data_IF_266489591101
#
_entry.id   IF_266489591101
#
_cell.length_a   1.000
_cell.length_b   1.000
_cell.length_c   1.000
_cell.angle_alpha   90.00
_cell.angle_beta   90.00
_cell.angle_gamma   90.00
#
_symmetry.space_group_name_H-M   'P 1'
#
loop_
_entity.id
_entity.type
_entity.pdbx_description
1 polymer ?
#
# COMPACT_ATOMS: atom_id res chain seq x y z
N UNK A 1 28.68 -21.23 50.22
CA UNK A 1 27.83 -21.85 48.89
C UNK A 1 26.23 -20.88 48.85
N UNK A 2 26.39 -19.79 48.07
CA UNK A 2 25.42 -18.65 47.73
C UNK A 2 25.97 -17.81 46.18
N UNK A 3 26.63 -18.95 45.79
CA UNK A 3 27.32 -18.23 44.01
C UNK A 3 26.42 -18.31 42.98
N UNK A 4 25.32 -19.43 42.87
CA UNK A 4 24.92 -20.09 41.95
C UNK A 4 23.75 -19.45 41.62
N UNK A 5 23.04 -18.80 42.31
CA UNK A 5 21.42 -18.42 42.46
C UNK A 5 21.40 -16.90 41.23
N UNK A 6 22.41 -16.11 41.14
CA UNK A 6 22.87 -14.60 40.63
C UNK A 6 22.52 -15.39 39.20
N UNK A 7 23.53 -16.09 38.80
CA UNK A 7 23.70 -16.17 37.60
C UNK A 7 22.33 -16.76 36.57
N UNK A 8 21.85 -17.22 37.24
CA UNK A 8 20.30 -18.13 36.61
C UNK A 8 19.42 -16.97 36.35
N UNK A 9 19.54 -16.13 37.86
CA UNK A 9 18.47 -15.04 37.49
C UNK A 9 19.24 -13.80 35.92
N UNK A 10 20.18 -13.64 35.95
CA UNK A 10 20.91 -12.79 34.86
C UNK A 10 20.93 -13.61 33.53
N UNK A 11 20.71 -15.16 33.52
CA UNK A 11 20.42 -15.87 32.38
C UNK A 11 18.89 -15.46 32.19
N UNK A 12 18.27 -15.41 32.40
CA UNK A 12 16.54 -15.66 32.54
C UNK A 12 16.26 -14.24 31.95
N UNK A 13 16.78 -13.40 32.74
CA UNK A 13 16.41 -11.92 32.32
C UNK A 13 17.00 -11.66 31.04
N UNK A 14 18.28 -11.76 30.60
CA UNK A 14 18.64 -11.72 29.10
C UNK A 14 18.23 -12.54 28.27
N UNK A 15 17.67 -13.82 28.19
CA UNK A 15 16.71 -14.76 27.87
C UNK A 15 15.17 -13.71 27.25
N UNK A 16 15.08 -13.39 28.45
CA UNK A 16 13.66 -12.59 28.34
C UNK A 16 13.63 -11.68 27.85
N UNK A 17 14.93 -10.89 27.54
CA UNK A 17 14.92 -9.35 26.78
C UNK A 17 15.54 -10.08 25.25
N UNK A 18 16.20 -11.21 25.09
CA UNK A 18 16.20 -11.88 23.73
C UNK A 18 15.29 -12.38 23.42
N UNK A 19 14.46 -12.86 23.80
CA UNK A 19 12.71 -13.45 23.06
C UNK A 19 11.94 -12.10 22.75
N UNK A 20 11.64 -11.18 23.49
CA UNK A 20 11.15 -10.14 23.41
C UNK A 20 11.64 -8.89 21.85
N UNK A 21 13.18 -9.05 22.40
CA UNK A 21 13.60 -8.93 20.76
C UNK A 21 13.01 -9.37 19.75
N UNK A 22 13.18 -10.27 19.50
CA UNK A 22 13.27 -11.10 18.50
C UNK A 22 11.73 -11.17 18.13
N UNK A 23 10.57 -10.92 18.89
CA UNK A 23 9.13 -10.91 19.05
C UNK A 23 8.85 -9.68 17.96
N UNK A 24 9.64 -8.52 19.11
CA UNK A 24 9.42 -7.28 18.55
C UNK A 24 9.79 -7.61 16.96
N UNK A 25 10.95 -7.90 16.58
CA UNK A 25 11.71 -7.28 15.57
C UNK A 25 10.92 -8.96 14.13
N UNK A 26 10.85 -9.62 14.82
CA UNK A 26 9.70 -10.74 13.80
C UNK A 26 8.04 -10.13 13.63
N UNK A 27 7.34 -9.07 14.56
CA UNK A 27 6.22 -8.44 14.17
C UNK A 27 6.60 -6.91 13.19
N UNK A 28 7.60 -6.30 13.21
CA UNK A 28 7.66 -5.49 12.34
C UNK A 28 8.63 -6.21 10.96
N UNK A 29 8.49 -7.73 10.99
CA UNK A 29 8.83 -7.89 9.31
C UNK A 29 7.60 -8.25 8.97
N UNK A 30 6.58 -8.45 9.57
CA UNK A 30 4.89 -8.69 9.05
C UNK A 30 4.22 -7.79 8.48
N UNK A 31 4.47 -6.66 9.09
CA UNK A 31 3.67 -5.27 8.86
C UNK A 31 4.62 -3.85 8.14
N UNK A 32 4.44 -3.93 7.04
CA UNK A 32 4.77 -2.21 6.52
C UNK A 32 4.09 -1.69 7.15
N UNK A 33 4.62 -0.75 7.61
CA UNK A 33 3.75 0.28 8.16
C UNK A 33 3.95 1.27 7.65
N UNK A 34 5.16 1.60 7.12
CA UNK A 34 5.03 2.90 5.86
C UNK A 34 4.04 2.57 4.40
N UNK A 35 3.79 1.37 4.79
CA UNK A 35 3.05 1.37 3.35
C UNK A 35 1.36 1.30 3.70
N UNK A 36 1.36 1.08 4.86
CA UNK A 36 -0.21 1.20 5.70
C UNK A 36 -0.53 3.07 5.88
N UNK A 37 0.68 3.43 6.15
CA UNK A 37 0.04 5.01 6.28
C UNK A 37 0.55 5.33 4.50
N UNK A 38 0.83 4.86 3.27
CA UNK A 38 0.73 5.54 2.20
C UNK A 38 -0.57 4.98 1.74
N UNK A 39 -1.48 3.73 2.04
CA UNK A 39 -2.84 3.53 1.73
C UNK A 39 -3.74 4.51 2.31
N UNK A 40 -3.61 4.77 3.64
CA UNK A 40 -4.39 5.82 4.39
C UNK A 40 -4.05 7.34 3.39
N UNK A 41 -2.74 7.75 3.64
CA UNK A 41 -2.97 9.03 2.92
C UNK A 41 -3.58 9.20 1.34
N UNK A 42 -3.52 7.84 0.56
CA UNK A 42 -4.17 7.65 -0.88
C UNK A 42 -5.69 8.08 -0.63
N UNK A 43 -6.34 6.80 0.48
CA UNK A 43 -7.87 6.98 0.68
C UNK A 43 -8.59 8.00 1.29
N UNK A 44 -7.46 9.24 1.63
CA UNK A 44 -8.28 10.29 2.66
C UNK A 44 -8.86 11.16 1.77
N UNK A 45 -8.01 11.74 0.40
CA UNK A 45 -8.62 12.57 -0.76
C UNK A 45 -9.70 11.54 -1.87
N UNK A 46 -10.21 10.42 -1.81
CA UNK A 46 -10.50 9.38 -2.40
C UNK A 46 -12.03 10.16 -1.45
N UNK A 47 -12.01 9.35 -0.29
CA UNK A 47 -12.87 9.45 0.54
C UNK A 47 -13.69 10.74 0.84
N UNK A 48 -13.02 11.91 0.95
CA UNK A 48 -13.43 13.01 1.59
C UNK A 48 -14.36 13.54 -0.20
N UNK A 49 -13.73 13.07 -1.34
CA UNK A 49 -14.43 13.19 -2.61
C UNK A 49 -16.33 12.60 -2.94
N UNK A 50 -15.84 11.42 -2.21
CA UNK A 50 -17.13 10.54 -2.04
C UNK A 50 -17.79 10.95 -1.12
N UNK A 51 -17.57 11.61 -0.18
CA UNK A 51 -18.61 12.11 0.85
C UNK A 51 -19.23 13.42 -0.13
N UNK A 52 -18.44 14.28 -0.77
CA UNK A 52 -18.33 15.84 -0.79
C UNK A 52 -19.14 15.78 -2.26
N UNK A 53 -19.21 14.86 -3.55
CA UNK A 53 -19.28 14.62 -4.63
C UNK A 53 -20.27 13.00 -5.00
N UNK A 54 -20.98 13.49 -4.17
CA UNK A 54 -22.06 12.05 -4.67
C UNK A 54 -22.17 11.40 -5.89
N UNK A 55 -22.44 12.36 -6.76
CA UNK A 55 -22.92 11.81 -8.40
C UNK A 55 -21.43 11.78 -9.22
N UNK A 56 -20.46 12.23 -8.54
CA UNK A 56 -19.03 12.07 -9.45
C UNK A 56 -18.11 10.48 -8.96
N UNK A 57 -19.13 9.99 -8.25
CA UNK A 57 -18.16 8.97 -7.65
C UNK A 57 -19.16 7.31 -8.26
N UNK A 58 -20.32 7.95 -9.04
CA UNK A 58 -20.81 6.62 -9.92
C UNK A 58 -20.52 6.02 -10.67
N UNK A 59 -20.42 4.65 -11.13
CA UNK A 59 -20.08 3.84 -11.78
C UNK A 59 -21.25 4.21 -13.16
N UNK A 60 -20.88 4.49 -14.31
CA UNK A 60 -21.60 4.74 -15.05
C UNK A 60 -21.08 3.48 -16.33
N UNK A 61 -20.24 3.48 -15.94
CA UNK A 61 -19.80 2.28 -16.88
C UNK A 61 -20.24 0.94 -16.90
N UNK A 62 -21.32 0.17 -16.60
CA UNK A 62 -21.64 -1.15 -15.69
C UNK A 62 -20.83 -2.05 -16.50
N UNK A 63 -19.86 -2.50 -16.35
CA UNK A 63 -19.42 -4.09 -16.51
C UNK A 63 -18.88 -4.57 -15.27
N UNK A 64 -19.47 -5.69 -14.75
CA UNK A 64 -19.37 -6.27 -13.38
C UNK A 64 -18.32 -7.40 -13.34
N UNK A 65 -17.71 -7.24 -14.28
CA UNK A 65 -16.42 -8.55 -14.03
C UNK A 65 -15.61 -7.57 -14.16
N UNK A 66 -15.21 -6.63 -14.87
CA UNK A 66 -13.92 -5.40 -14.67
C UNK A 66 -14.07 -4.73 -13.12
N UNK A 67 -15.09 -4.03 -12.75
CA UNK A 67 -15.65 -4.29 -11.40
C UNK A 67 -14.98 -5.24 -10.22
N UNK A 68 -15.45 -6.32 -10.90
CA UNK A 68 -14.62 -7.42 -9.55
C UNK A 68 -13.49 -7.29 -9.92
N UNK A 69 -12.69 -7.49 -10.62
CA UNK A 69 -11.35 -7.82 -10.52
C UNK A 69 -10.73 -6.58 -10.12
N UNK A 70 -11.13 -5.42 -10.50
CA UNK A 70 -10.32 -4.23 -9.96
C UNK A 70 -10.56 -4.20 -8.23
N UNK A 71 -11.92 -4.26 -7.91
CA UNK A 71 -12.02 -4.33 -6.36
C UNK A 71 -11.13 -5.60 -5.84
N UNK A 72 -11.38 -6.92 -6.62
CA UNK A 72 -9.86 -8.13 -5.96
C UNK A 72 -8.72 -7.23 -6.32
N UNK A 73 -8.57 -6.89 -6.93
CA UNK A 73 -6.92 -6.17 -7.12
C UNK A 73 -6.57 -4.84 -6.59
N UNK A 74 -7.75 -4.34 -5.71
CA UNK A 74 -7.58 -3.19 -5.01
C UNK A 74 -7.30 -3.89 -3.76
N UNK A 75 -7.73 -4.21 -3.52
CA UNK A 75 -8.11 -5.09 -2.05
C UNK A 75 -7.21 -5.96 -1.64
N UNK A 76 -6.19 -6.68 -2.97
CA UNK A 76 -4.96 -7.32 -2.67
C UNK A 76 -3.66 -6.32 -2.78
N UNK A 77 -3.78 -5.23 -3.39
CA UNK A 77 -2.79 -4.17 -3.37
C UNK A 77 -2.59 -3.99 -1.78
N UNK A 78 -3.47 -3.20 -1.16
CA UNK A 78 -4.07 -2.51 -0.03
C UNK A 78 -3.44 -3.83 1.15
N UNK A 79 -3.92 -5.00 0.98
CA UNK A 79 -3.37 -6.15 1.92
C UNK A 79 -2.32 -6.47 1.32
N UNK A 80 -1.46 -6.68 0.66
CA UNK A 80 0.18 -7.54 0.16
C UNK A 80 0.78 -5.99 0.27
N UNK A 81 0.78 -4.61 0.90
CA UNK A 81 1.17 -3.49 0.42
C UNK A 81 1.56 -3.25 2.36
N UNK A 82 0.69 -4.16 2.80
CA UNK A 82 0.49 -3.46 4.91
C UNK A 82 1.18 -5.05 4.78
N UNK A 83 0.53 -6.35 4.52
CA UNK A 83 0.86 -7.22 5.60
C UNK A 83 1.90 -8.32 4.60
N UNK A 84 3.01 -8.60 4.94
CA UNK A 84 3.97 -9.25 4.40
C UNK A 84 4.16 -10.89 4.74
N UNK A 85 3.42 -11.92 3.90
CA UNK A 85 2.90 -13.02 4.69
C UNK A 85 4.30 -13.90 4.64
N UNK A 86 4.57 -14.57 5.69
CA UNK A 86 5.73 -15.54 5.89
C UNK A 86 5.80 -16.28 4.57
N UNK A 87 6.93 -17.34 4.28
CA UNK A 87 6.64 -17.82 3.18
C UNK A 87 6.76 -17.66 1.77
N UNK A 88 6.69 -16.31 1.54
CA UNK A 88 6.55 -15.49 0.24
C UNK A 88 7.87 -15.19 -0.28
N UNK A 89 7.86 -14.35 -1.47
CA UNK A 89 9.24 -13.55 -1.32
C UNK A 89 8.95 -12.34 -0.98
N UNK A 90 9.61 -11.92 -0.24
CA UNK A 90 9.41 -10.80 0.32
C UNK A 90 11.29 -10.43 0.67
N UNK A 91 11.44 -8.82 1.11
CA UNK A 91 12.76 -8.30 1.33
C UNK A 91 12.88 -7.73 0.84
N UNK A 92 13.70 -6.55 1.28
CA UNK A 92 14.39 -5.60 0.62
C UNK A 92 15.43 -5.69 -0.07
N UNK A 93 15.88 -5.33 -1.28
CA UNK A 93 17.12 -5.62 -1.82
C UNK A 93 18.19 -5.12 -1.61
N UNK A 94 18.28 -3.89 -0.75
CA UNK A 94 19.22 -3.22 -0.24
C UNK A 94 18.34 -2.21 1.38
N UNK A 95 19.35 -1.73 2.09
CA UNK A 95 19.14 -0.81 2.70
C UNK A 95 18.85 0.75 1.51
N UNK A 96 19.17 1.02 0.98
CA UNK A 96 18.81 1.99 0.08
C UNK A 96 17.98 1.60 -0.79
N UNK A 97 17.96 0.49 -1.36
CA UNK A 97 16.18 0.24 -1.76
C UNK A 97 14.93 1.15 -1.08
N UNK A 98 14.90 0.80 0.33
CA UNK A 98 14.18 0.96 1.01
C UNK A 98 13.91 2.33 1.19
N UNK A 99 15.39 3.18 1.15
CA UNK A 99 15.16 4.44 1.55
C UNK A 99 14.48 5.60 -0.47
N UNK A 100 14.95 4.32 -1.10
CA UNK A 100 14.53 4.59 -2.64
C UNK A 100 12.84 4.44 -2.92
N UNK A 101 12.40 3.87 -1.58
CA UNK A 101 10.93 3.22 -1.74
C UNK A 101 10.13 4.38 -1.08
N UNK A 102 10.90 5.03 -0.41
CA UNK A 102 10.22 5.53 1.00
C UNK A 102 10.06 7.23 -0.07
N UNK A 103 11.49 7.95 -0.37
CA UNK A 103 11.29 9.01 -1.53
C UNK A 103 10.28 8.68 -2.38
N UNK A 104 10.27 7.81 -3.04
CA UNK A 104 9.58 7.46 -4.46
C UNK A 104 8.00 7.74 -4.08
N UNK A 105 7.62 6.94 -3.31
CA UNK A 105 6.20 6.34 -3.17
C UNK A 105 5.52 8.18 -1.93
N UNK A 106 6.62 8.70 -1.84
CA UNK A 106 6.02 9.97 -0.87
C UNK A 106 5.76 11.09 -2.33
N UNK A 107 6.75 11.14 -2.89
CA UNK A 107 6.60 12.16 -4.26
C UNK A 107 5.85 11.65 -4.77
N UNK A 108 5.03 10.84 -5.65
CA UNK A 108 4.26 10.55 -6.27
C UNK A 108 3.13 10.29 -5.60
N UNK A 109 2.91 10.24 -4.46
CA UNK A 109 1.03 10.09 -3.20
C UNK A 109 1.47 11.88 -3.32
N UNK A 110 2.34 12.94 -3.10
CA UNK A 110 2.26 13.88 -2.90
C UNK A 110 1.69 14.51 -4.24
N UNK A 111 2.30 14.22 -5.26
CA UNK A 111 1.94 14.95 -6.72
C UNK A 111 0.37 14.28 -6.74
N UNK A 112 0.06 13.36 -6.41
CA UNK A 112 -1.65 12.23 -6.26
C UNK A 112 -2.46 13.60 -5.17
N UNK A 113 -2.27 13.74 -3.97
CA UNK A 113 -2.75 14.85 -3.26
C UNK A 113 -2.76 15.83 -4.10
N UNK A 114 -1.73 16.83 -4.69
CA UNK A 114 -1.84 18.03 -5.37
C UNK A 114 -2.72 17.97 -6.86
N UNK A 115 -3.39 17.13 -7.57
CA UNK A 115 -3.94 16.61 -8.76
C UNK A 115 -5.00 16.89 -7.79
N UNK A 116 -5.50 16.34 -6.62
CA UNK A 116 -6.90 15.85 -6.25
C UNK A 116 -7.30 17.63 -5.65
N UNK A 117 -6.30 18.63 -4.86
CA UNK A 117 -6.40 19.77 -4.66
C UNK A 117 -7.13 20.98 -5.91
N UNK A 118 -6.18 20.80 -6.99
CA UNK A 118 -5.57 21.63 -8.24
C UNK A 118 -7.54 21.51 -8.86
N UNK A 119 -7.48 19.54 -8.94
CA UNK A 119 -8.83 19.14 -9.93
C UNK A 119 -9.61 19.00 -9.28
N UNK A 120 -9.90 19.45 -7.84
CA UNK A 120 -10.98 18.96 -7.06
C UNK A 120 -12.73 18.69 -7.64
N UNK A 121 -12.66 19.67 -8.21
CA UNK A 121 -14.23 20.39 -8.54
C UNK A 121 -14.17 20.27 -10.45
N UNK A 122 -13.37 19.43 -11.24
CA UNK A 122 -12.92 19.42 -12.41
C UNK A 122 -13.28 17.90 -13.11
N UNK A 123 -14.39 18.12 -13.61
CA UNK A 123 -14.42 16.18 -14.11
C UNK A 123 -13.58 16.17 -15.87
N UNK A 124 -12.56 16.07 -15.27
CA UNK A 124 -11.48 15.85 -16.95
C UNK A 124 -11.01 14.79 -16.94
N UNK A 125 -10.87 14.30 -18.19
CA UNK A 125 -10.04 13.27 -18.49
C UNK A 125 -8.27 13.07 -18.19
N UNK A 126 -7.99 14.24 -18.00
CA UNK A 126 -6.61 14.27 -17.61
C UNK A 126 -6.40 13.81 -15.81
N UNK A 127 -7.34 14.50 -15.01
CA UNK A 127 -7.79 14.11 -13.63
C UNK A 127 -8.07 12.75 -13.81
N UNK A 128 -8.66 11.87 -13.80
CA UNK A 128 -9.34 10.69 -14.05
C UNK A 128 -8.10 9.45 -14.55
N UNK A 129 -7.29 9.96 -15.55
CA UNK A 129 -6.28 8.96 -15.86
C UNK A 129 -5.51 9.48 -14.85
N UNK A 130 -4.66 10.47 -14.55
CA UNK A 130 -3.86 10.54 -13.51
C UNK A 130 -3.99 9.65 -12.20
N UNK A 131 -5.41 10.36 -11.67
CA UNK A 131 -5.68 9.81 -10.23
C UNK A 131 -5.71 7.99 -10.48
N UNK A 132 -6.06 7.64 -11.32
CA UNK A 132 -5.93 6.26 -11.49
C UNK A 132 -4.40 5.25 -11.76
N UNK A 133 -3.90 6.22 -12.71
CA UNK A 133 -2.16 6.02 -13.41
C UNK A 133 -1.53 5.81 -12.15
N UNK A 134 -1.36 6.93 -11.09
CA UNK A 134 -0.80 6.99 -9.78
C UNK A 134 -0.64 6.16 -9.06
N UNK A 135 -1.67 5.99 -8.23
CA UNK A 135 -1.65 4.62 -8.04
C UNK A 135 -0.91 3.42 -7.99
N UNK A 136 -1.83 3.39 -9.17
CA UNK A 136 -0.89 2.03 -9.78
C UNK A 136 0.33 1.89 -9.90
N UNK A 137 1.08 2.83 -10.45
CA UNK A 137 2.66 2.98 -9.89
C UNK A 137 3.15 2.66 -8.74
N UNK A 138 2.23 3.28 -7.74
CA UNK A 138 2.56 3.04 -6.25
C UNK A 138 2.85 1.63 -5.59
N UNK A 139 1.52 1.51 -6.39
CA UNK A 139 2.06 -0.52 -6.68
C UNK A 139 2.80 -0.92 -6.52
N UNK A 140 2.75 -1.08 -8.17
CA UNK A 140 3.75 -2.10 -9.12
C UNK A 140 4.83 -1.44 -8.42
N UNK A 141 5.74 -0.34 -7.96
CA UNK A 141 6.57 0.24 -7.70
C UNK A 141 6.90 -0.30 -6.12
N UNK A 142 6.07 -0.26 -5.44
CA UNK A 142 6.35 -0.85 -3.96
C UNK A 142 6.26 -2.32 -3.95
N UNK A 143 5.60 -3.08 -4.98
CA UNK A 143 6.14 -4.39 -5.28
C UNK A 143 7.39 -5.01 -5.76
N UNK A 144 7.88 -4.00 -6.61
CA UNK A 144 9.14 -4.44 -6.91
C UNK A 144 10.16 -4.13 -5.84
N UNK A 145 10.28 -2.73 -5.20
CA UNK A 145 11.45 -2.79 -3.92
C UNK A 145 11.34 -3.71 -2.91
N UNK A 146 9.51 -4.10 -2.79
CA UNK A 146 9.74 -4.92 -1.70
C UNK A 146 10.00 -6.53 -1.98
N UNK A 147 10.32 -6.78 -3.33
CA UNK A 147 10.26 -7.64 -3.82
C UNK A 147 8.79 -8.49 -3.36
N UNK A 148 7.81 -8.22 -2.81
CA UNK A 148 6.83 -8.82 -3.29
C UNK A 148 6.01 -9.37 -4.51
N UNK A 149 5.93 -10.33 -4.61
CA UNK A 149 5.27 -10.94 -5.67
C UNK A 149 3.84 -11.26 -5.56
N UNK A 150 3.29 -11.32 -4.56
CA UNK A 150 1.66 -10.69 -4.34
C UNK A 150 1.23 -10.10 -4.80
N UNK A 151 1.76 -8.68 -4.34
CA UNK A 151 1.83 -7.03 -4.76
C UNK A 151 1.55 -7.23 -6.00
N UNK A 152 2.68 -7.63 -6.44
CA UNK A 152 3.50 -6.81 -7.93
C UNK A 152 1.95 -7.70 -8.85
N UNK A 153 1.56 -9.18 -8.21
CA UNK A 153 0.28 -9.87 -9.43
C UNK A 153 -1.30 -9.13 -8.69
N UNK A 154 -1.43 -8.56 -7.87
CA UNK A 154 -2.74 -7.92 -7.21
C UNK A 154 -2.27 -6.48 -8.30
N UNK A 155 -1.70 -5.59 -8.56
CA UNK A 155 -1.10 -4.31 -8.98
C UNK A 155 -1.26 -4.77 -9.97
N UNK A 156 -0.95 -5.66 -11.12
CA UNK A 156 -0.95 -5.97 -12.45
C UNK A 156 -2.32 -6.47 -12.62
N UNK A 157 -3.24 -6.75 -11.81
CA UNK A 157 -5.15 -7.00 -11.90
C UNK A 157 -5.93 -5.83 -12.06
N UNK A 158 -5.02 -5.03 -10.81
CA UNK A 158 -5.53 -3.51 -10.69
C UNK A 158 -5.58 -2.92 -11.48
N UNK A 159 -4.63 -2.35 -12.15
CA UNK A 159 -3.79 -1.59 -12.88
C UNK A 159 -4.91 -0.69 -14.03
N UNK A 160 -4.92 -1.93 -15.14
CA UNK A 160 -5.30 -2.18 -16.38
C UNK A 160 -6.98 -1.50 -16.15
N UNK A 161 -7.53 -2.72 -14.91
CA UNK A 161 -8.85 -2.24 -14.93
C UNK A 161 -9.33 -1.09 -14.04
N UNK A 162 -8.60 -0.82 -13.20
CA UNK A 162 -8.48 0.92 -12.47
C UNK A 162 -8.59 2.31 -13.46
N UNK A 163 -7.79 1.94 -14.54
CA UNK A 163 -7.70 2.70 -15.45
C UNK A 163 -8.66 3.23 -16.00
N UNK A 164 -8.90 1.68 -17.13
CA UNK A 164 -10.11 1.02 -18.02
C UNK A 164 -11.47 1.61 -17.40
N UNK A 165 -11.98 1.87 -15.79
CA UNK A 165 -13.01 2.68 -15.38
C UNK A 165 -13.15 3.46 -15.25
N UNK A 166 -11.95 4.07 -15.15
CA UNK A 166 -11.88 5.81 -14.56
C UNK A 166 -12.16 6.53 -16.45
N UNK A 167 -11.27 5.80 -16.83
CA UNK A 167 -11.45 6.42 -18.41
C UNK A 167 -12.91 6.32 -19.00
N UNK A 168 -13.38 5.47 -18.58
CA UNK A 168 -14.77 5.01 -19.90
C UNK A 168 -15.97 6.19 -18.74
N UNK A 169 -15.51 6.17 -17.02
CA UNK A 169 -16.66 6.59 -16.80
C UNK A 169 -16.59 8.16 -16.89
N UNK A 170 -15.25 9.01 -17.53
CA UNK A 170 -15.05 10.44 -17.95
C UNK A 170 -15.79 10.59 -19.53
N UNK A 171 -15.84 9.17 -20.38
CA UNK A 171 -16.19 9.71 -21.76
C UNK A 171 -18.13 9.25 -21.66
N UNK A 172 -18.59 8.53 -20.64
CA UNK A 172 -19.66 8.22 -20.42
C UNK A 172 -20.84 9.61 -19.84
#
# INVERSE_FOLDING_TARGET
>A
MCFRDKDYRCVKEVGSVVERGMIGDNMMEWINIFGAVFIVVIMVPNIVFALKCKEGFINKWNNKGVELIEQIGRFGCFGFMIVNIPGTWFGWWSDEAFAIYLIANSMLIMCYCLIWIICFRKNTVFKALALSIIPSIVFIFSGIMSRSVLLIVAALLFAPAHILISYKNVKC
#
